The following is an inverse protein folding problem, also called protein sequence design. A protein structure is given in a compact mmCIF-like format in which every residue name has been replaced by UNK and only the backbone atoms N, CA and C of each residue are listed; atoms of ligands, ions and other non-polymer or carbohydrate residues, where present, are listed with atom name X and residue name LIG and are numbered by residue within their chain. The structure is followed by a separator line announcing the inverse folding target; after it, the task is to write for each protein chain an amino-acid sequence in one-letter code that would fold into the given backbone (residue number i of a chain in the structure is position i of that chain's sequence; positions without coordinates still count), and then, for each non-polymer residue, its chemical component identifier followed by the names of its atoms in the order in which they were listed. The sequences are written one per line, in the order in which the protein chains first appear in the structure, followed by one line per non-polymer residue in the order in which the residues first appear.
data_IF_278339641333
#
_entry.id   IF_278339641333
#
_cell.length_a   1.000
_cell.length_b   1.000
_cell.length_c   1.000
_cell.angle_alpha   90.00
_cell.angle_beta   90.00
_cell.angle_gamma   90.00
#
_symmetry.space_group_name_H-M   'P 1'
#
loop_
_entity.id
_entity.type
_entity.pdbx_description
1 polymer ?
#
# COMPACT_ATOMS: atom_id res chain seq x y z
N UNK A 1 -8.42 2.32 -23.58
CA UNK A 1 -9.75 2.44 -25.36
C UNK A 1 -9.53 0.69 -25.68
N UNK A 2 -10.91 0.30 -25.84
CA UNK A 2 -11.36 -0.56 -26.92
C UNK A 2 -10.45 -0.56 -27.43
N UNK A 3 -10.50 -1.82 -28.00
CA UNK A 3 -9.70 -2.57 -29.51
C UNK A 3 -10.40 -1.82 -30.94
N UNK A 4 -11.67 -1.84 -30.62
CA UNK A 4 -12.67 -1.37 -31.87
C UNK A 4 -12.46 0.62 -31.94
N UNK A 5 -11.68 1.55 -31.26
CA UNK A 5 -12.02 2.55 -31.28
C UNK A 5 -10.32 3.09 -31.51
N UNK A 6 -9.60 2.49 -31.82
CA UNK A 6 -8.53 2.53 -32.73
C UNK A 6 -8.16 2.43 -34.12
N UNK A 7 -9.07 1.39 -34.02
CA UNK A 7 -9.24 1.21 -36.03
C UNK A 7 -9.93 2.21 -36.37
N UNK A 8 -11.02 2.75 -35.52
CA UNK A 8 -11.82 3.93 -36.33
C UNK A 8 -10.82 5.01 -36.30
N UNK A 9 -10.23 5.34 -35.47
CA UNK A 9 -9.12 6.48 -35.18
C UNK A 9 -8.35 6.86 -36.06
N UNK A 10 -7.55 5.45 -36.35
CA UNK A 10 -7.11 5.45 -37.73
C UNK A 10 -7.18 5.33 -38.68
N UNK A 11 -8.70 5.38 -38.92
CA UNK A 11 -9.48 5.33 -40.22
C UNK A 11 -9.89 6.69 -40.54
N UNK A 12 -10.20 7.51 -39.65
CA UNK A 12 -10.20 9.12 -39.55
C UNK A 12 -8.85 9.96 -39.92
N UNK A 13 -7.65 9.31 -39.75
CA UNK A 13 -6.50 10.41 -39.90
C UNK A 13 -6.18 9.36 -41.22
N UNK A 14 -6.76 8.27 -42.11
CA UNK A 14 -6.06 7.95 -43.14
C UNK A 14 -7.08 8.84 -44.34
N UNK A 15 -8.33 8.65 -43.87
CA UNK A 15 -9.44 9.53 -44.24
C UNK A 15 -8.85 11.26 -44.40
N UNK A 16 -8.12 11.53 -43.67
CA UNK A 16 -7.79 12.85 -43.37
C UNK A 16 -6.75 13.19 -43.80
N UNK A 17 -5.99 12.53 -44.65
CA UNK A 17 -4.68 12.05 -46.10
C UNK A 17 -3.44 12.22 -45.56
N UNK A 18 -3.37 11.77 -43.88
CA UNK A 18 -2.59 10.58 -43.65
C UNK A 18 -1.84 9.54 -43.98
N UNK A 19 -0.19 9.87 -45.03
CA UNK A 19 0.29 8.68 -45.91
C UNK A 19 0.93 7.82 -44.53
N UNK A 20 1.04 7.99 -43.46
CA UNK A 20 1.69 6.73 -42.73
C UNK A 20 0.63 7.19 -40.80
N UNK A 21 1.37 6.09 -40.10
CA UNK A 21 0.35 6.84 -38.95
C UNK A 21 1.56 6.38 -38.10
N UNK A 22 2.03 6.85 -36.95
CA UNK A 22 3.03 6.54 -35.80
C UNK A 22 2.47 6.35 -34.40
N UNK A 23 2.36 5.01 -34.22
CA UNK A 23 1.70 4.72 -32.72
C UNK A 23 2.58 4.64 -31.70
N UNK A 24 1.99 5.93 -30.79
CA UNK A 24 2.68 5.52 -29.68
C UNK A 24 2.10 4.95 -28.41
N UNK A 25 2.85 3.41 -28.37
CA UNK A 25 2.54 2.79 -27.07
C UNK A 25 3.73 2.57 -26.35
N UNK A 26 2.67 3.24 -25.18
CA UNK A 26 3.14 2.62 -23.77
C UNK A 26 2.15 2.04 -23.01
N UNK A 27 3.24 1.01 -21.72
CA UNK A 27 3.00 0.58 -20.73
C UNK A 27 2.49 1.18 -19.90
N UNK A 28 1.07 2.02 -19.41
CA UNK A 28 1.27 2.10 -17.93
C UNK A 28 0.95 1.50 -16.87
N UNK A 29 2.61 1.79 -15.57
CA UNK A 29 2.13 0.52 -14.95
C UNK A 29 0.43 1.00 -13.67
N UNK A 30 0.32 -0.56 -13.39
CA UNK A 30 -0.77 -0.72 -12.77
C UNK A 30 -0.78 -0.80 -11.33
N UNK A 31 -1.17 -0.32 -10.60
CA UNK A 31 -1.69 -0.46 -9.26
C UNK A 31 -2.96 -0.86 -8.53
N UNK A 32 -2.81 -1.93 -8.20
CA UNK A 32 -4.47 -2.26 -7.51
C UNK A 32 -4.40 -2.25 -5.85
N UNK A 33 -5.52 -1.56 -5.34
CA UNK A 33 -5.88 -1.23 -4.45
C UNK A 33 -6.36 -2.51 -3.92
N UNK A 34 -5.77 -3.69 -2.60
CA UNK A 34 -6.55 -4.70 -2.37
C UNK A 34 -7.04 -4.42 -0.96
N UNK A 35 -8.46 -5.29 -1.06
CA UNK A 35 -9.32 -5.42 0.17
C UNK A 35 -8.22 -7.03 1.05
N UNK A 36 -8.64 -7.15 2.61
CA UNK A 36 -8.02 -8.04 3.03
C UNK A 36 -8.99 -9.31 3.45
N UNK A 37 -9.79 -9.57 2.58
CA UNK A 37 -11.29 -10.25 3.07
C UNK A 37 -10.95 -11.69 2.10
N UNK A 38 -9.66 -11.90 2.17
CA UNK A 38 -9.31 -13.18 1.29
C UNK A 38 -9.12 -14.52 2.56
N UNK A 39 -9.66 -16.02 1.46
CA UNK A 39 -9.01 -17.20 2.55
C UNK A 39 -7.56 -17.04 2.12
N UNK A 40 -7.07 -17.29 0.87
CA UNK A 40 -5.90 -17.01 0.51
C UNK A 40 -5.33 -16.18 -0.23
N UNK A 41 -5.07 -15.12 1.17
CA UNK A 41 -4.69 -14.03 0.27
C UNK A 41 -3.05 -13.52 -0.19
N UNK A 42 -1.83 -14.24 0.26
CA UNK A 42 -0.86 -14.24 -0.34
C UNK A 42 -0.62 -15.64 -1.71
N UNK A 43 -2.05 -16.03 -1.86
CA UNK A 43 -1.87 -17.04 -3.18
C UNK A 43 -2.21 -15.88 -4.48
N UNK A 44 -3.60 -15.65 -3.82
CA UNK A 44 -3.95 -14.26 -4.32
C UNK A 44 -3.12 -13.20 -5.28
N UNK A 45 -2.48 -12.43 -4.15
CA UNK A 45 -1.88 -11.56 -4.09
C UNK A 45 -0.31 -11.57 -5.16
N UNK A 46 0.35 -13.48 -5.19
CA UNK A 46 1.35 -13.68 -5.80
C UNK A 46 0.76 -14.15 -6.93
N UNK A 47 -0.62 -14.15 -7.35
CA UNK A 47 -1.11 -14.45 -9.00
C UNK A 47 -1.47 -13.35 -9.58
N UNK A 48 -1.68 -12.01 -8.86
CA UNK A 48 -1.73 -10.85 -9.33
C UNK A 48 -0.56 -10.67 -9.67
N UNK A 49 0.77 -10.64 -8.82
CA UNK A 49 1.67 -10.16 -9.03
C UNK A 49 2.19 -11.13 -10.11
N UNK A 50 2.70 -12.33 -10.56
CA UNK A 50 2.77 -13.18 -11.41
C UNK A 50 2.24 -12.81 -12.79
N UNK A 51 1.05 -12.81 -13.06
CA UNK A 51 -0.12 -11.71 -14.19
C UNK A 51 0.36 -10.40 -14.55
N UNK A 52 1.96 -9.85 -14.14
CA UNK A 52 1.72 -8.45 -14.19
C UNK A 52 1.43 -7.05 -13.65
N UNK A 53 0.76 -7.47 -12.43
CA UNK A 53 0.40 -6.67 -11.41
C UNK A 53 1.81 -5.77 -11.55
N UNK A 54 2.24 -4.72 -11.08
CA UNK A 54 3.05 -3.77 -11.30
C UNK A 54 3.44 -3.55 -9.51
N UNK A 55 2.08 -2.88 -9.46
CA UNK A 55 2.03 -2.60 -7.55
C UNK A 55 0.46 -2.99 -6.86
N UNK A 56 1.01 -3.78 -5.40
CA UNK A 56 -0.25 -3.90 -4.75
C UNK A 56 -0.25 -2.88 -3.89
N UNK A 57 -1.99 -2.24 -3.51
CA UNK A 57 -1.74 -1.34 -2.16
C UNK A 57 -2.27 -1.94 -1.37
N UNK A 58 -1.69 -2.26 -0.29
CA UNK A 58 -1.93 -2.85 1.05
C UNK A 58 -2.73 -2.01 2.22
N UNK A 59 -3.79 -1.81 2.87
CA UNK A 59 -5.26 -2.32 2.39
C UNK A 59 -6.46 -0.91 2.63
N UNK A 60 -6.91 -1.61 1.36
CA UNK A 60 -8.33 -0.75 1.35
C UNK A 60 -9.12 -0.63 2.19
N UNK A 61 -9.16 0.55 2.83
CA UNK A 61 -10.30 0.93 4.18
C UNK A 61 -12.11 0.96 3.26
N UNK A 62 -12.78 -0.26 3.10
CA UNK A 62 -14.27 0.12 2.96
C UNK A 62 -15.14 0.82 4.08
N UNK A 63 -15.88 1.44 3.44
CA UNK A 63 -16.78 2.43 3.89
C UNK A 63 -17.69 1.21 4.73
N UNK A 64 -17.86 1.20 5.92
CA UNK A 64 -18.57 0.84 6.87
C UNK A 64 -20.21 1.32 7.56
N UNK A 65 -21.19 0.47 7.43
CA UNK A 65 -22.52 0.91 8.20
C UNK A 65 -22.11 1.03 10.10
N UNK A 66 -22.48 1.91 10.47
CA UNK A 66 -22.87 1.69 12.31
C UNK A 66 -24.19 1.79 12.31
N UNK A 67 -24.94 1.53 13.74
CA UNK A 67 -26.02 1.32 14.15
C UNK A 67 -26.07 2.85 14.66
N UNK A 68 -27.41 3.81 15.31
CA UNK A 68 -27.40 4.89 15.81
C UNK A 68 -28.69 3.84 16.71
N UNK A 69 -28.34 3.48 18.12
CA UNK A 69 -29.04 2.64 18.84
C UNK A 69 -30.26 3.18 19.68
N UNK A 70 -29.96 4.46 19.45
CA UNK A 70 -31.14 5.68 20.17
C UNK A 70 -32.18 5.93 19.10
N UNK A 71 -32.06 6.27 17.63
CA UNK A 71 -33.07 6.50 17.30
C UNK A 71 -33.24 5.23 15.65
N UNK A 72 -32.50 3.90 16.06
CA UNK A 72 -33.12 3.02 15.30
C UNK A 72 -32.79 2.72 13.91
N UNK A 73 -31.78 3.73 13.68
CA UNK A 73 -31.59 4.01 11.92
C UNK A 73 -30.16 3.20 12.00
N UNK A 74 -29.36 3.19 10.49
CA UNK A 74 -28.57 2.98 9.90
C UNK A 74 -27.69 4.36 9.92
N UNK A 75 -26.25 4.54 10.44
CA UNK A 75 -25.59 5.49 10.11
C UNK A 75 -24.58 5.09 9.71
N UNK A 76 -23.20 6.37 9.00
CA UNK A 76 -22.14 5.89 8.33
C UNK A 76 -21.31 5.70 9.68
N UNK A 77 -20.29 4.72 9.90
CA UNK A 77 -19.47 4.37 10.44
C UNK A 77 -18.04 5.28 10.66
N UNK A 78 -17.46 5.51 11.66
CA UNK A 78 -16.31 6.12 11.42
C UNK A 78 -15.01 6.26 10.19
N UNK A 79 -15.00 7.47 9.51
CA UNK A 79 -14.78 7.34 8.23
C UNK A 79 -12.85 7.23 8.21
N UNK A 80 -12.29 8.06 8.85
CA UNK A 80 -11.11 8.00 9.18
C UNK A 80 -10.39 7.07 9.79
N UNK A 81 -9.72 6.31 9.49
CA UNK A 81 -8.77 5.32 10.14
C UNK A 81 -8.09 5.66 11.65
N UNK A 82 -8.25 4.79 12.34
CA UNK A 82 -7.07 5.15 13.33
C UNK A 82 -5.13 4.00 13.30
N UNK A 83 -4.64 5.00 14.07
CA UNK A 83 -2.96 4.50 13.65
C UNK A 83 -2.70 2.96 14.12
N UNK A 84 -3.97 2.53 15.53
CA UNK A 84 -4.01 0.85 15.18
C UNK A 84 -3.85 0.14 14.02
N UNK A 85 -4.91 0.56 13.22
CA UNK A 85 -4.99 -0.42 11.69
C UNK A 85 -3.74 -0.31 11.40
N UNK A 86 -2.53 0.33 11.42
CA UNK A 86 -1.53 0.06 10.65
C UNK A 86 -0.75 -1.24 10.75
N UNK A 87 -1.35 -2.24 11.93
CA UNK A 87 -0.06 -3.51 11.78
C UNK A 87 -0.76 -4.15 11.29
N UNK A 88 -2.34 -4.53 10.39
CA UNK A 88 -2.32 -5.12 9.17
C UNK A 88 -1.89 -5.15 8.23
N UNK A 89 -1.87 -3.60 7.24
CA UNK A 89 -1.10 -3.28 6.13
C UNK A 89 0.44 -3.65 6.42
N UNK A 90 1.01 -3.80 7.51
CA UNK A 90 2.35 -3.75 8.22
C UNK A 90 3.01 -4.90 8.42
N UNK A 91 2.39 -6.25 8.93
CA UNK A 91 2.27 -7.57 9.16
C UNK A 91 2.86 -7.92 7.24
N UNK A 92 1.47 -7.91 6.46
CA UNK A 92 1.31 -8.35 5.47
C UNK A 92 2.39 -7.71 4.26
N UNK A 93 2.41 -6.57 4.83
CA UNK A 93 3.72 -5.94 3.28
C UNK A 93 4.71 -6.96 4.26
N UNK A 94 5.29 -6.95 5.39
CA UNK A 94 6.57 -7.92 5.52
C UNK A 94 6.76 -8.69 5.28
N UNK A 95 5.29 -10.15 5.24
CA UNK A 95 5.24 -11.41 4.63
C UNK A 95 5.24 -11.64 3.20
N UNK A 96 4.89 -10.36 2.30
CA UNK A 96 4.56 -10.48 1.26
C UNK A 96 5.60 -10.64 0.19
N UNK A 97 6.42 -9.19 0.62
CA UNK A 97 6.86 -8.59 -0.18
C UNK A 97 8.27 -9.63 -0.61
N UNK A 98 8.76 -10.76 0.17
CA UNK A 98 9.85 -11.43 -0.84
C UNK A 98 9.27 -12.41 -1.60
N UNK A 99 7.44 -12.86 -1.84
CA UNK A 99 7.17 -13.33 -2.89
C UNK A 99 6.74 -12.95 -3.57
N UNK A 100 6.48 -11.62 -4.18
CA UNK A 100 5.73 -10.93 -5.06
C UNK A 100 7.26 -9.96 -5.90
N UNK A 101 6.49 -9.85 -6.83
CA UNK A 101 7.48 -9.67 -8.54
C UNK A 101 6.81 -8.17 -8.28
N UNK A 102 5.81 -7.92 -8.02
CA UNK A 102 5.49 -6.39 -7.70
C UNK A 102 6.11 -5.63 -6.68
N UNK A 103 5.88 -4.08 -6.82
CA UNK A 103 6.10 -3.43 -5.87
C UNK A 103 5.50 -3.35 -5.04
N UNK A 104 5.20 -3.21 -3.58
CA UNK A 104 4.59 -2.50 -2.37
C UNK A 104 3.84 -1.20 -1.74
N UNK A 105 2.47 -0.74 -1.65
CA UNK A 105 2.34 0.55 -1.34
C UNK A 105 1.43 0.08 0.02
N UNK A 106 2.12 0.87 1.34
CA UNK A 106 1.31 0.96 2.72
C UNK A 106 0.89 1.73 2.18
N UNK A 107 -0.91 1.98 2.90
CA UNK A 107 -1.79 2.67 2.86
C UNK A 107 -2.56 2.16 4.64
N UNK A 108 -3.51 2.87 5.18
CA UNK A 108 -3.94 2.65 6.76
C UNK A 108 -3.50 2.77 7.44
N UNK A 109 -3.65 3.62 8.30
CA UNK A 109 -3.29 3.75 9.82
C UNK A 109 -1.73 4.50 9.90
N UNK A 110 -1.38 4.97 8.71
CA UNK A 110 -0.64 6.25 8.77
C UNK A 110 -0.83 7.37 9.36
N UNK A 111 -0.46 7.91 10.58
CA UNK A 111 -0.94 8.97 11.06
C UNK A 111 0.63 10.06 11.50
N UNK A 112 1.58 9.77 11.32
CA UNK A 112 2.91 10.21 11.87
C UNK A 112 4.11 9.61 10.98
N UNK A 113 5.05 10.00 11.38
CA UNK A 113 6.42 9.96 10.31
C UNK A 113 6.77 8.25 11.01
N UNK A 114 6.44 8.09 12.22
CA UNK A 114 6.57 6.97 13.05
C UNK A 114 5.98 5.52 12.03
N UNK A 115 4.79 5.68 11.87
CA UNK A 115 3.87 4.93 10.97
C UNK A 115 4.08 4.52 9.68
N UNK A 116 4.69 5.73 9.05
CA UNK A 116 5.44 5.99 7.81
C UNK A 116 7.07 5.78 7.37
N UNK A 117 7.73 5.21 8.73
CA UNK A 117 9.20 4.64 8.60
C UNK A 117 8.76 3.39 9.23
N UNK A 118 7.70 2.86 9.65
CA UNK A 118 7.62 1.44 10.57
C UNK A 118 7.43 0.49 8.89
N UNK A 119 6.43 1.51 8.10
CA UNK A 119 5.84 0.68 6.87
C UNK A 119 6.83 0.54 5.83
N UNK A 120 8.02 1.66 5.96
CA UNK A 120 9.48 1.08 4.62
C UNK A 120 10.19 0.27 5.77
N UNK A 121 10.84 -0.29 6.71
CA UNK A 121 11.37 -0.77 7.20
C UNK A 121 10.88 -1.96 7.20
N UNK A 122 9.57 -2.06 6.88
CA UNK A 122 8.69 -3.90 6.41
C UNK A 122 8.91 -3.93 4.53
N UNK A 123 9.50 -3.32 4.00
CA UNK A 123 9.25 -3.17 2.77
C UNK A 123 8.63 -2.34 1.59
N UNK A 124 7.52 -2.01 2.68
CA UNK A 124 6.90 -0.88 1.27
C UNK A 124 7.59 0.11 0.59
N UNK A 125 7.83 0.38 -0.11
CA UNK A 125 8.24 1.23 -1.69
C UNK A 125 7.84 2.66 -1.71
N UNK A 126 6.39 2.53 -1.29
CA UNK A 126 5.98 3.44 -1.41
C UNK A 126 4.87 3.38 0.22
N UNK A 127 4.11 4.78 0.62
CA UNK A 127 3.53 4.88 2.01
C UNK A 127 2.45 6.20 1.47
N UNK A 128 1.01 5.63 1.62
CA UNK A 128 -0.07 6.65 1.46
C UNK A 128 -0.77 7.17 2.27
N UNK A 129 -0.63 8.17 2.80
CA UNK A 129 -1.43 9.02 3.80
C UNK A 129 -2.82 9.72 3.47
N UNK A 130 -3.77 9.27 4.18
CA UNK A 130 -4.83 10.10 4.53
C UNK A 130 -5.35 10.91 5.42
N UNK A 131 -6.18 9.90 5.96
CA UNK A 131 -6.78 10.33 7.61
C UNK A 131 -6.16 11.83 8.10
N UNK A 132 -4.58 10.97 8.70
CA UNK A 132 -3.68 12.43 9.01
C UNK A 132 -3.70 13.75 8.30
N UNK A 133 -4.25 13.44 6.73
CA UNK A 133 -4.00 14.71 6.09
C UNK A 133 -5.50 15.77 6.04
N UNK A 134 -6.60 14.87 6.16
CA UNK A 134 -7.41 15.22 6.14
C UNK A 134 -7.60 16.31 7.57
N UNK A 135 -6.96 15.45 8.88
CA UNK A 135 -7.63 15.61 10.11
C UNK A 135 -6.66 16.95 10.43
N UNK A 136 -5.17 17.22 9.95
CA UNK A 136 -4.08 18.32 10.37
C UNK A 136 -3.65 19.11 8.98
N UNK A 137 -4.51 18.93 7.84
CA UNK A 137 -4.06 19.66 6.25
C UNK A 137 -3.10 19.01 5.77
N UNK A 138 -3.58 18.90 4.37
CA UNK A 138 -2.18 18.98 3.51
C UNK A 138 -0.81 19.28 3.88
N UNK A 139 -0.59 20.46 4.28
CA UNK A 139 0.54 20.99 5.13
C UNK A 139 1.49 19.70 6.10
N UNK A 140 0.81 18.75 6.67
CA UNK A 140 1.84 17.56 7.76
C UNK A 140 1.97 16.78 7.08
N UNK A 141 2.20 16.55 5.58
CA UNK A 141 3.29 15.98 5.08
C UNK A 141 4.55 16.53 4.63
N UNK A 142 4.82 17.26 5.06
CA UNK A 142 6.07 18.25 5.30
C UNK A 142 6.51 18.05 6.54
N UNK A 143 6.01 18.30 7.76
CA UNK A 143 6.35 17.27 9.20
C UNK A 143 6.60 15.95 9.00
N UNK A 144 5.70 14.83 8.30
CA UNK A 144 5.85 13.60 7.95
C UNK A 144 7.40 13.63 7.69
N UNK A 145 8.05 14.38 6.25
CA UNK A 145 8.94 14.05 5.33
C UNK A 145 10.54 14.75 6.21
N UNK A 146 10.61 16.04 7.23
CA UNK A 146 11.11 16.22 8.37
C UNK A 146 11.53 15.77 9.36
N UNK A 147 10.75 14.70 9.82
CA UNK A 147 10.64 13.56 10.92
C UNK A 147 11.45 12.55 10.13
N UNK A 148 11.04 12.04 9.27
CA UNK A 148 11.60 11.04 8.35
C UNK A 148 13.32 11.27 8.35
N UNK A 149 14.02 12.45 7.57
CA UNK A 149 14.76 12.71 7.37
C UNK A 149 15.66 13.16 8.75
N UNK A 150 15.31 13.37 9.81
CA UNK A 150 15.61 13.56 11.18
C UNK A 150 16.36 12.05 11.79
N UNK A 151 14.82 11.35 11.34
CA UNK A 151 15.56 10.22 12.19
C UNK A 151 16.36 9.21 11.01
N UNK A 152 16.69 9.93 9.65
CA UNK A 152 17.55 9.19 8.97
C UNK A 152 18.70 9.38 9.42
N UNK A 153 18.97 11.05 9.50
CA UNK A 153 20.51 11.34 10.15
C UNK A 153 20.63 11.14 11.42
N UNK A 154 19.84 10.43 12.55
CA UNK A 154 20.15 10.11 13.76
C UNK A 154 20.37 8.50 13.70
N UNK A 155 20.44 8.01 12.60
CA UNK A 155 20.55 6.52 11.92
C UNK A 155 21.60 6.31 11.30
N UNK A 156 22.18 7.43 10.61
CA UNK A 156 23.14 7.43 9.17
C UNK A 156 22.74 6.89 8.34
N UNK A 157 21.66 6.99 7.79
CA UNK A 157 20.78 6.67 6.79
C UNK A 157 21.08 7.56 5.76
N UNK A 158 21.65 7.57 4.51
CA UNK A 158 21.43 9.08 3.31
C UNK A 158 20.48 8.46 2.22
N UNK A 159 19.85 7.28 2.23
CA UNK A 159 18.93 6.71 1.30
C UNK A 159 17.51 5.97 2.14
N UNK A 160 16.81 5.94 1.64
CA UNK A 160 15.70 5.09 1.50
C UNK A 160 15.58 3.80 1.84
N UNK A 161 16.52 3.29 0.66
CA UNK A 161 17.26 2.13 0.28
C UNK A 161 17.84 1.55 1.59
N UNK A 162 18.76 2.17 2.25
CA UNK A 162 19.80 1.74 3.41
C UNK A 162 18.62 1.07 4.46
N UNK A 163 17.45 1.22 4.32
CA UNK A 163 16.57 0.97 5.41
C UNK A 163 15.57 -0.14 5.08
N UNK A 164 15.41 0.72 3.65
CA UNK A 164 14.05 -0.26 3.79
C UNK A 164 13.79 -1.62 3.30
N UNK A 165 12.72 -2.54 4.11
CA UNK A 165 13.16 -3.98 4.11
C UNK A 165 13.96 -4.91 5.34
N UNK A 166 14.62 -3.46 5.88
CA UNK A 166 15.50 -4.47 7.25
C UNK A 166 14.78 -5.06 8.48
N UNK A 167 13.56 -5.02 8.16
CA UNK A 167 12.54 -5.37 8.93
C UNK A 167 11.43 -6.37 7.92
N UNK A 168 12.09 -6.85 6.97
CA UNK A 168 10.90 -7.81 6.09
C UNK A 168 10.98 -9.25 6.62
N UNK A 169 10.21 -9.87 6.50
CA UNK A 169 10.30 -11.41 6.64
C UNK A 169 11.51 -12.37 6.00
N UNK A 170 12.59 -11.56 4.99
CA UNK A 170 13.15 -12.44 4.72
C UNK A 170 14.48 -12.07 5.46
N UNK A 171 14.54 -10.63 5.48
CA UNK A 171 15.79 -10.09 6.46
C UNK A 171 15.91 -10.03 8.03
N UNK A 172 14.46 -10.63 8.47
CA UNK A 172 14.69 -10.41 10.08
C UNK A 172 15.02 -11.51 10.62
N UNK A 173 15.71 -11.63 11.74
CA UNK A 173 16.29 -13.03 12.15
C UNK A 173 15.17 -14.26 12.69
N UNK A 174 14.37 -13.88 13.23
CA UNK A 174 13.27 -15.14 13.58
C UNK A 174 12.02 -14.46 12.57
N UNK A 175 11.45 -14.90 11.72
CA UNK A 175 10.34 -14.63 10.47
C UNK A 175 8.93 -15.11 11.21
N UNK A 176 9.06 -16.06 12.05
CA UNK A 176 7.88 -16.55 12.93
C UNK A 176 7.39 -15.23 13.32
N UNK A 177 8.17 -14.00 13.39
CA UNK A 177 7.40 -13.21 14.21
C UNK A 177 6.28 -12.31 13.47
N UNK A 178 6.44 -12.26 12.20
CA UNK A 178 4.95 -11.76 11.74
C UNK A 178 4.02 -13.09 11.28
N UNK A 179 4.06 -14.21 11.45
CA UNK A 179 3.09 -15.08 12.05
C UNK A 179 2.69 -15.39 13.36
N UNK A 180 1.66 -15.95 13.38
CA UNK A 180 0.93 -16.70 14.51
C UNK A 180 1.75 -16.36 15.80
N UNK A 181 3.24 -16.63 16.24
CA UNK A 181 3.81 -16.48 17.47
C UNK A 181 3.98 -15.14 18.20
N UNK A 182 3.46 -14.63 17.80
CA UNK A 182 3.43 -13.09 18.00
C UNK A 182 2.15 -13.21 19.56
N UNK A 183 1.27 -14.03 19.72
CA UNK A 183 -0.04 -13.93 20.45
C UNK A 183 0.83 -14.74 21.85
N UNK A 184 1.77 -15.61 21.37
CA UNK A 184 2.28 -16.59 22.52
C UNK A 184 3.57 -15.54 23.47
N UNK A 185 3.61 -14.74 22.48
CA UNK A 185 4.94 -13.68 23.02
C UNK A 185 4.02 -12.41 24.25
N UNK A 186 2.85 -12.30 23.37
CA UNK A 186 2.15 -11.10 23.99
C UNK A 186 1.60 -11.45 25.37
N UNK A 187 1.19 -12.79 25.36
CA UNK A 187 0.54 -13.66 26.18
C UNK A 187 1.10 -14.23 27.66
N UNK A 188 2.22 -14.85 27.12
CA UNK A 188 2.55 -15.73 27.94
C UNK A 188 4.30 -15.20 27.54
N UNK A 189 4.78 -14.02 27.30
CA UNK A 189 5.97 -13.24 27.68
C UNK A 189 7.39 -14.46 27.62
N UNK A 190 7.65 -15.02 26.61
CA UNK A 190 8.55 -16.10 26.32
C UNK A 190 9.42 -15.54 25.00
N UNK A 191 10.82 -14.99 25.67
CA UNK A 191 11.28 -14.55 24.30
C UNK A 191 11.93 -15.77 23.32
#
# INVERSE_FOLDING_TARGET
MSSGRWIDYAGRLEKAGADALELNVFVIPVAMKMGHHFTGMANIFKALSDEGADWLVLFNRFYRPDVDIENFRVIPAKVFSVPQEITLPLQWIAILSPMLKCDLAATTGVHNSGGLIKQLLVEAKAVQVCSALYQNGIGHIRTLISCLQNWMERHNFNRIEDFRGMLSQENIENPEVFHRSQYIKALVGIA
#
